data_IF_866879484980
#
_entry.id   IF_866879484980
#
_cell.length_a   1.000
_cell.length_b   1.000
_cell.length_c   1.000
_cell.angle_alpha   90.00
_cell.angle_beta   90.00
_cell.angle_gamma   90.00
#
_symmetry.space_group_name_H-M   'P 1'
#
loop_
_entity.id
_entity.type
_entity.pdbx_description
1 polymer ?
#
# COMPACT_ATOMS: atom_id res chain seq x y z
N UNK A 1 -27.66 -35.20 38.58
CA UNK A 1 -26.47 -35.75 37.93
C UNK A 1 -26.86 -35.78 36.54
N UNK A 2 -25.54 -35.42 36.01
CA UNK A 2 -24.85 -34.96 34.43
C UNK A 2 -25.78 -35.05 33.25
N UNK A 3 -25.69 -34.06 32.59
CA UNK A 3 -24.40 -34.05 31.21
C UNK A 3 -24.67 -32.53 30.91
N UNK A 4 -23.59 -31.90 30.14
CA UNK A 4 -23.12 -31.11 28.82
C UNK A 4 -23.81 -30.80 28.30
N UNK A 5 -23.82 -30.25 26.72
CA UNK A 5 -23.02 -29.30 26.53
C UNK A 5 -23.69 -28.49 25.03
N UNK A 6 -23.53 -27.46 25.10
CA UNK A 6 -23.02 -26.96 23.38
C UNK A 6 -24.47 -27.01 22.73
N UNK A 7 -24.23 -26.11 22.22
CA UNK A 7 -25.79 -25.84 21.19
C UNK A 7 -24.93 -23.96 20.30
N UNK A 8 -24.17 -23.73 20.18
CA UNK A 8 -23.44 -22.09 19.91
C UNK A 8 -24.47 -21.99 18.26
N UNK A 9 -25.25 -21.01 18.40
CA UNK A 9 -25.69 -19.54 17.42
C UNK A 9 -25.08 -20.20 15.72
N UNK A 10 -26.54 -20.36 15.24
CA UNK A 10 -26.89 -20.11 14.15
C UNK A 10 -26.74 -18.87 13.27
N UNK A 11 -25.70 -18.57 12.54
CA UNK A 11 -25.67 -17.58 11.94
C UNK A 11 -24.34 -17.85 10.54
N UNK A 12 -25.22 -18.38 9.32
CA UNK A 12 -24.65 -18.96 8.41
C UNK A 12 -25.13 -18.89 6.88
N UNK A 13 -27.36 -18.38 6.45
CA UNK A 13 -27.62 -18.23 5.74
C UNK A 13 -27.16 -16.54 5.11
N UNK A 14 -25.99 -16.33 4.07
CA UNK A 14 -25.52 -15.73 3.08
C UNK A 14 -24.47 -15.65 2.07
N UNK A 15 -24.55 -16.49 1.91
CA UNK A 15 -23.57 -17.26 0.44
C UNK A 15 -24.23 -17.74 -0.41
N UNK A 16 -25.62 -17.95 -0.59
CA UNK A 16 -26.07 -18.86 -1.49
C UNK A 16 -26.49 -18.20 -3.44
N UNK A 17 -25.10 -17.86 -3.57
CA UNK A 17 -25.26 -17.39 -4.92
C UNK A 17 -23.16 -17.22 -5.23
N UNK A 18 -22.49 -18.24 -5.55
CA UNK A 18 -21.64 -18.11 -5.61
C UNK A 18 -21.51 -19.27 -6.93
N UNK A 19 -21.21 -18.45 -8.18
CA UNK A 19 -21.30 -19.28 -9.43
C UNK A 19 -19.91 -20.09 -9.64
N UNK A 20 -19.91 -20.90 -10.23
CA UNK A 20 -18.67 -22.37 -10.70
C UNK A 20 -17.34 -21.49 -10.47
N UNK A 21 -16.34 -21.73 -10.58
CA UNK A 21 -15.17 -21.13 -10.43
C UNK A 21 -14.61 -20.87 -11.47
N UNK A 22 -14.55 -19.28 -11.90
CA UNK A 22 -14.18 -18.92 -12.97
C UNK A 22 -12.98 -19.33 -14.06
N UNK A 23 -13.32 -19.68 -15.21
CA UNK A 23 -11.97 -19.97 -16.40
C UNK A 23 -10.56 -19.56 -16.05
N UNK A 24 -10.80 -18.10 -15.93
CA UNK A 24 -9.66 -17.14 -15.91
C UNK A 24 -8.76 -18.09 -14.68
N UNK A 25 -9.17 -18.90 -13.74
CA UNK A 25 -7.82 -19.24 -12.41
C UNK A 25 -6.79 -19.88 -13.27
N UNK A 26 -7.78 -21.23 -14.11
CA UNK A 26 -6.78 -22.53 -14.78
C UNK A 26 -5.62 -21.27 -15.63
N UNK A 27 -5.98 -20.56 -17.35
CA UNK A 27 -5.45 -19.94 -17.39
C UNK A 27 -4.37 -19.01 -16.87
N UNK A 28 -4.33 -18.19 -15.50
CA UNK A 28 -3.08 -17.78 -14.79
C UNK A 28 -2.29 -19.03 -14.05
N UNK A 29 -2.98 -20.35 -14.01
CA UNK A 29 -1.74 -20.80 -13.43
C UNK A 29 -1.01 -21.74 -14.75
N UNK A 30 -1.67 -21.64 -15.89
CA UNK A 30 -0.82 -21.91 -16.99
C UNK A 30 0.12 -20.75 -17.70
N UNK A 31 -0.32 -19.61 -17.36
CA UNK A 31 0.61 -18.48 -17.86
C UNK A 31 1.69 -18.29 -16.64
N UNK A 32 1.61 -18.85 -15.02
CA UNK A 32 2.66 -18.87 -14.42
C UNK A 32 3.72 -20.04 -14.70
N UNK A 33 3.08 -21.05 -15.49
CA UNK A 33 4.06 -22.01 -15.38
C UNK A 33 4.63 -21.53 -16.77
N UNK A 34 4.50 -20.95 -18.06
CA UNK A 34 4.81 -20.17 -18.75
C UNK A 34 5.99 -19.17 -18.50
N UNK A 35 6.06 -18.65 -17.99
CA UNK A 35 6.83 -17.71 -16.97
C UNK A 35 8.00 -18.41 -16.46
N UNK A 36 7.04 -19.19 -15.38
CA UNK A 36 8.39 -19.86 -15.16
C UNK A 36 9.17 -20.98 -16.02
N UNK A 37 9.16 -21.52 -16.66
CA UNK A 37 9.88 -22.41 -17.91
C UNK A 37 10.61 -21.21 -18.48
N UNK A 38 10.08 -20.24 -18.88
CA UNK A 38 11.22 -19.23 -19.45
C UNK A 38 11.59 -18.88 -18.29
N UNK A 39 12.12 -18.48 -17.13
CA UNK A 39 12.79 -17.79 -16.38
C UNK A 39 13.78 -19.08 -15.69
N UNK A 40 13.75 -20.06 -15.50
CA UNK A 40 14.16 -21.48 -15.19
C UNK A 40 13.86 -22.87 -16.32
N UNK A 41 14.43 -22.70 -16.95
CA UNK A 41 14.00 -23.72 -18.63
C UNK A 41 14.44 -25.51 -18.04
N UNK A 42 15.26 -25.33 -17.28
CA UNK A 42 15.90 -26.51 -16.73
C UNK A 42 16.20 -27.08 -15.10
N UNK A 43 14.85 -26.12 -14.65
CA UNK A 43 14.24 -26.67 -13.61
C UNK A 43 12.61 -27.21 -13.23
N UNK A 44 12.46 -28.27 -12.60
CA UNK A 44 11.13 -28.67 -12.79
C UNK A 44 10.04 -27.81 -12.36
N UNK A 45 8.66 -27.58 -12.93
CA UNK A 45 7.81 -26.23 -12.43
C UNK A 45 7.12 -26.58 -11.06
N UNK A 46 7.78 -26.17 -9.67
CA UNK A 46 6.83 -26.65 -8.94
C UNK A 46 4.91 -26.48 -8.91
N UNK A 47 4.35 -27.41 -8.00
CA UNK A 47 3.11 -27.21 -7.85
C UNK A 47 2.34 -25.43 -7.63
N UNK A 48 1.98 -25.11 -8.68
CA UNK A 48 1.51 -23.48 -8.64
C UNK A 48 0.01 -23.57 -8.57
N UNK A 49 -0.22 -22.94 -6.79
CA UNK A 49 -1.35 -22.60 -6.73
C UNK A 49 -1.90 -21.08 -6.85
N UNK A 50 -2.53 -20.63 -7.65
CA UNK A 50 -3.14 -19.49 -7.98
C UNK A 50 -4.24 -18.54 -7.40
N UNK A 51 -4.29 -17.52 -6.34
CA UNK A 51 -5.52 -17.15 -6.11
C UNK A 51 -6.21 -15.76 -5.90
N UNK A 52 -7.01 -15.34 -6.48
CA UNK A 52 -7.26 -13.74 -6.24
C UNK A 52 -7.10 -13.46 -4.30
N UNK A 53 -7.25 -12.31 -3.73
CA UNK A 53 -6.85 -12.23 -2.51
C UNK A 53 -7.31 -10.80 -2.45
N UNK A 54 -8.57 -10.45 -1.22
CA UNK A 54 -8.93 -9.01 -1.39
C UNK A 54 -8.04 -8.34 -0.48
N UNK A 55 -6.60 -7.96 -1.02
CA UNK A 55 -5.81 -6.78 -0.27
C UNK A 55 -6.58 -5.46 -0.74
N UNK A 56 -5.74 -4.54 0.23
CA UNK A 56 -5.97 -3.24 0.34
C UNK A 56 -5.70 -2.11 -0.59
N UNK A 57 -5.29 -2.60 -1.44
CA UNK A 57 -4.92 -2.34 -2.69
C UNK A 57 -4.36 -3.03 -3.60
N UNK A 58 -3.94 -2.42 -4.65
CA UNK A 58 -2.83 -3.55 -6.18
C UNK A 58 -1.75 -4.20 -5.55
N UNK A 59 -1.44 -5.18 -4.47
CA UNK A 59 -0.52 -5.99 -3.72
C UNK A 59 -0.74 -7.67 -4.53
N UNK A 60 0.50 -7.55 -4.87
CA UNK A 60 0.34 -9.18 -4.81
C UNK A 60 1.96 -9.96 -4.56
N UNK A 61 1.69 -11.30 -4.19
CA UNK A 61 2.80 -11.83 -3.23
C UNK A 61 3.12 -13.10 -4.61
N UNK A 62 4.15 -13.69 -4.26
CA UNK A 62 4.45 -15.12 -4.93
C UNK A 62 5.43 -15.84 -3.53
N UNK A 63 5.30 -16.95 -3.36
CA UNK A 63 6.07 -17.53 -2.32
C UNK A 63 6.26 -18.76 -2.82
N UNK A 64 7.41 -19.39 -2.18
CA UNK A 64 8.05 -21.36 -2.83
C UNK A 64 8.06 -21.34 -1.30
N UNK A 65 7.57 -22.35 -1.00
CA UNK A 65 7.34 -23.21 0.26
C UNK A 65 7.24 -24.69 -0.02
N UNK A 66 7.80 -25.44 0.33
CA UNK A 66 8.09 -26.89 0.07
C UNK A 66 7.69 -27.54 -0.97
N UNK A 67 8.59 -26.78 -2.13
CA UNK A 67 8.39 -27.55 -3.19
C UNK A 67 6.68 -26.68 -3.68
N UNK A 68 5.70 -25.75 -3.50
CA UNK A 68 4.84 -25.26 -4.17
C UNK A 68 5.16 -23.62 -4.11
N UNK A 69 4.41 -22.99 -4.98
CA UNK A 69 4.38 -21.33 -5.28
C UNK A 69 3.11 -21.21 -5.35
N UNK A 70 3.13 -20.44 -4.09
CA UNK A 70 1.92 -19.78 -3.65
C UNK A 70 2.04 -18.72 -4.03
N UNK A 71 1.01 -18.11 -5.48
CA UNK A 71 0.88 -16.78 -5.64
C UNK A 71 -0.70 -16.48 -5.60
N UNK A 72 -0.50 -15.09 -4.67
CA UNK A 72 -1.69 -14.56 -4.80
C UNK A 72 -1.60 -12.90 -5.12
N UNK A 73 -3.01 -12.65 -6.03
CA UNK A 73 -3.06 -11.67 -6.76
C UNK A 73 -4.35 -10.74 -6.23
N UNK A 74 -3.70 -9.49 -6.49
CA UNK A 74 -4.73 -8.31 -5.76
C UNK A 74 -6.35 -8.73 -6.99
N UNK A 75 -7.45 -9.03 -6.19
CA UNK A 75 -8.68 -8.90 -6.81
C UNK A 75 -9.31 -7.85 -7.22
N UNK A 76 -8.35 -6.97 -7.47
CA UNK A 76 -8.57 -5.67 -8.70
C UNK A 76 -8.17 -6.16 -10.06
N UNK A 77 -7.66 -7.48 -10.01
CA UNK A 77 -6.92 -7.55 -11.01
C UNK A 77 -7.49 -8.90 -11.85
N UNK A 78 -8.86 -9.54 -11.60
CA UNK A 78 -9.56 -10.37 -11.63
C UNK A 78 -9.85 -9.79 -13.42
N UNK A 79 -10.24 -8.95 -13.97
CA UNK A 79 -9.99 -9.07 -15.46
C UNK A 79 -9.07 -8.18 -15.70
N UNK A 80 -7.64 -8.63 -15.66
CA UNK A 80 -6.61 -8.10 -16.14
C UNK A 80 -6.69 -9.06 -17.61
N UNK A 81 -6.29 -8.32 -18.40
CA UNK A 81 -5.59 -9.30 -19.91
C UNK A 81 -4.53 -9.78 -19.59
N UNK A 82 -4.70 -11.05 -20.38
CA UNK A 82 -3.56 -12.27 -20.30
C UNK A 82 -1.98 -11.84 -20.59
N UNK A 83 -1.95 -10.77 -21.28
CA UNK A 83 -0.35 -10.00 -21.19
C UNK A 83 0.53 -9.72 -19.80
N UNK A 84 -0.67 -8.88 -19.10
CA UNK A 84 -0.53 -7.74 -18.26
C UNK A 84 -0.30 -9.34 -17.59
N UNK A 85 -0.80 -10.16 -17.32
CA UNK A 85 -0.39 -11.45 -16.03
C UNK A 85 0.53 -12.12 -16.16
N UNK A 86 0.66 -12.10 -17.78
CA UNK A 86 2.00 -13.12 -17.80
C UNK A 86 3.77 -11.48 -17.64
N UNK A 87 2.92 -10.47 -17.86
CA UNK A 87 4.13 -9.79 -17.42
C UNK A 87 3.93 -9.69 -15.48
N UNK A 88 3.22 -9.51 -15.18
CA UNK A 88 3.59 -9.77 -13.89
C UNK A 88 3.76 -10.98 -13.05
N UNK A 89 3.54 -12.32 -13.79
CA UNK A 89 3.79 -13.40 -13.76
C UNK A 89 5.47 -13.25 -13.70
N UNK A 90 6.24 -12.99 -14.55
CA UNK A 90 7.55 -13.28 -14.88
C UNK A 90 7.98 -11.47 -13.80
N UNK A 91 7.40 -10.45 -13.12
CA UNK A 91 7.83 -9.86 -12.49
C UNK A 91 8.09 -10.66 -11.04
N UNK A 92 7.00 -11.17 -10.91
CA UNK A 92 6.97 -11.92 -9.28
C UNK A 92 8.08 -12.79 -9.30
N UNK A 93 7.74 -13.93 -10.52
CA UNK A 93 9.22 -14.76 -10.23
C UNK A 93 10.38 -14.52 -10.43
N UNK A 94 10.72 -13.49 -11.51
CA UNK A 94 12.08 -12.91 -11.29
C UNK A 94 12.64 -12.08 -10.07
N UNK A 95 11.85 -11.85 -9.76
CA UNK A 95 12.14 -11.29 -7.90
C UNK A 95 12.36 -12.41 -6.98
N UNK A 96 11.25 -13.45 -6.96
CA UNK A 96 11.65 -14.92 -5.94
C UNK A 96 13.27 -15.37 -6.63
N UNK A 97 12.74 -15.68 -7.87
CA UNK A 97 14.44 -16.32 -8.28
C UNK A 97 15.87 -15.13 -8.25
N UNK A 98 15.47 -14.05 -8.20
CA UNK A 98 16.91 -12.99 -8.59
C UNK A 98 17.13 -13.48 -9.65
N UNK A 99 16.22 -13.22 -10.83
CA UNK A 99 16.56 -12.94 -12.22
C UNK A 99 16.33 -11.65 -12.61
N UNK A 100 16.96 -11.29 -14.04
CA UNK A 100 16.62 -10.47 -14.91
C UNK A 100 15.71 -10.56 -15.72
N UNK A 101 14.96 -9.69 -16.19
CA UNK A 101 13.80 -9.59 -16.83
C UNK A 101 13.61 -8.34 -17.72
N UNK A 102 13.43 -8.21 -19.37
CA UNK A 102 13.47 -7.10 -20.03
C UNK A 102 12.28 -5.81 -18.98
N UNK A 103 12.58 -4.62 -19.21
CA UNK A 103 12.21 -3.49 -18.99
C UNK A 103 10.42 -3.51 -19.62
N UNK A 104 10.43 -4.00 -20.87
CA UNK A 104 9.29 -4.45 -21.24
C UNK A 104 7.64 -4.63 -20.76
N UNK A 105 8.26 -5.40 -19.73
CA UNK A 105 7.35 -6.00 -18.86
C UNK A 105 7.01 -5.40 -18.13
N UNK A 106 7.73 -4.72 -17.20
CA UNK A 106 7.85 -3.48 -15.99
C UNK A 106 6.72 -2.96 -17.05
N UNK A 107 6.89 -1.92 -17.74
CA UNK A 107 6.31 -0.95 -18.80
C UNK A 107 4.95 -1.54 -19.05
N UNK A 108 4.55 -2.59 -19.63
CA UNK A 108 3.20 -3.43 -19.61
C UNK A 108 2.57 -3.11 -18.20
N UNK A 109 3.14 -4.13 -18.06
CA UNK A 109 2.43 -4.08 -16.24
C UNK A 109 2.27 -2.44 -15.35
N UNK A 110 3.16 -1.53 -15.42
CA UNK A 110 3.00 -0.14 -15.13
C UNK A 110 1.99 0.59 -16.26
N UNK A 111 1.41 0.38 -17.20
CA UNK A 111 0.69 0.97 -18.04
C UNK A 111 -0.64 0.86 -17.26
N UNK A 112 -0.95 -0.40 -17.46
CA UNK A 112 -2.22 -1.03 -17.14
C UNK A 112 -2.72 -0.75 -15.69
N UNK A 113 -1.60 -0.52 -14.42
CA UNK A 113 -2.23 -0.42 -12.92
C UNK A 113 -2.29 1.14 -13.19
N UNK A 114 -1.54 2.25 -14.17
CA UNK A 114 -1.91 3.68 -13.91
C UNK A 114 -3.07 3.65 -15.03
N UNK A 115 -3.51 2.78 -15.33
CA UNK A 115 -4.96 3.35 -16.27
C UNK A 115 -6.34 4.02 -14.69
N UNK A 116 -7.46 4.87 -15.29
CA UNK A 116 -7.86 5.38 -14.64
C UNK A 116 -8.79 4.25 -13.75
N UNK A 117 -9.25 3.58 -14.41
CA UNK A 117 -10.04 2.02 -13.75
C UNK A 117 -9.50 0.93 -13.04
N UNK A 118 -8.57 1.14 -13.55
CA UNK A 118 -7.42 0.06 -11.85
C UNK A 118 -7.08 1.18 -11.02
N UNK A 119 -6.92 2.27 -11.40
CA UNK A 119 -6.95 2.98 -9.76
C UNK A 119 -7.72 3.35 -9.29
N UNK A 120 -9.03 3.97 -9.67
CA UNK A 120 -10.32 3.56 -9.04
C UNK A 120 -11.00 2.51 -8.38
N UNK A 121 -10.78 1.00 -8.84
CA UNK A 121 -10.69 0.10 -8.49
C UNK A 121 -9.93 -0.27 -7.01
N UNK A 122 -8.56 0.36 -7.05
CA UNK A 122 -7.88 0.62 -5.83
C UNK A 122 -8.06 1.51 -4.68
N UNK A 123 -8.43 2.36 -5.29
CA UNK A 123 -9.15 3.78 -4.37
C UNK A 123 -10.14 3.20 -3.62
N UNK A 124 -10.93 2.31 -4.19
CA UNK A 124 -12.25 1.87 -3.11
C UNK A 124 -11.96 0.30 -3.06
N UNK A 125 -10.86 -0.24 -2.98
CA UNK A 125 -10.07 -1.40 -2.20
C UNK A 125 -9.81 -0.55 -0.94
N UNK A 126 -9.18 -0.05 -1.11
CA UNK A 126 -8.40 0.58 -0.11
C UNK A 126 -9.45 1.07 0.81
N UNK A 127 -10.08 2.32 0.71
CA UNK A 127 -11.17 2.89 1.16
C UNK A 127 -12.13 1.91 2.18
N UNK A 128 -12.73 0.79 1.70
CA UNK A 128 -13.24 -0.66 2.51
C UNK A 128 -12.31 -1.11 3.41
N UNK A 129 -11.20 -1.54 3.14
CA UNK A 129 -10.11 -2.76 3.31
C UNK A 129 -8.93 -2.26 4.65
N UNK A 130 -8.62 -0.74 4.06
CA UNK A 130 -7.45 -0.18 5.02
C UNK A 130 -7.85 0.08 6.30
N UNK A 131 -7.59 -0.77 7.55
CA UNK A 131 -8.21 -0.20 8.57
C UNK A 131 -7.15 0.47 8.99
N UNK A 132 -5.79 0.91 9.23
CA UNK A 132 -5.30 1.73 9.55
C UNK A 132 -5.06 2.89 8.91
N UNK A 133 -6.52 3.50 8.19
CA UNK A 133 -6.48 4.75 7.12
C UNK A 133 -7.98 5.27 7.91
N UNK A 134 -8.68 4.36 8.70
CA UNK A 134 -9.94 5.28 9.71
C UNK A 134 -9.63 6.00 10.33
N UNK A 135 -10.34 6.97 9.71
CA UNK A 135 -9.80 8.57 10.50
C UNK A 135 -10.40 8.21 11.83
N UNK A 136 -9.65 8.89 12.83
CA UNK A 136 -10.06 8.93 14.25
C UNK A 136 -9.99 10.19 14.82
N UNK A 137 -9.18 11.03 15.54
CA UNK A 137 -9.46 12.25 15.62
C UNK A 137 -8.11 12.80 15.50
N UNK A 138 -8.25 14.08 15.49
CA UNK A 138 -6.68 14.99 14.84
C UNK A 138 -6.07 14.98 16.65
N UNK A 139 -6.74 14.98 17.83
CA UNK A 139 -6.72 15.61 18.62
C UNK A 139 -5.70 13.87 19.52
N UNK A 140 -4.50 13.84 19.73
CA UNK A 140 -3.90 13.07 20.43
C UNK A 140 -3.81 12.95 21.75
N UNK A 141 -3.09 11.89 22.57
CA UNK A 141 -3.00 11.65 23.64
C UNK A 141 -1.68 13.17 23.88
N UNK A 142 -0.92 13.20 23.43
CA UNK A 142 0.20 14.27 24.01
C UNK A 142 0.44 15.21 22.90
N UNK A 143 -0.52 15.03 21.38
CA UNK A 143 -0.09 15.92 20.44
C UNK A 143 -1.35 16.45 20.21
N UNK A 144 -1.87 17.87 19.57
CA UNK A 144 -2.64 18.09 18.66
C UNK A 144 -2.43 18.44 17.39
N UNK A 145 -2.78 17.54 16.65
CA UNK A 145 -2.39 17.84 15.07
C UNK A 145 -2.80 18.96 14.45
N UNK A 146 -3.88 19.58 14.64
CA UNK A 146 -4.13 21.03 14.23
C UNK A 146 -3.30 22.39 14.90
N UNK A 147 -3.15 21.99 15.98
CA UNK A 147 -1.93 23.33 16.39
C UNK A 147 -0.58 22.95 15.62
N UNK A 148 -0.12 21.61 15.28
CA UNK A 148 1.40 21.27 14.69
C UNK A 148 0.98 22.13 13.69
N UNK A 149 0.16 21.62 12.72
CA UNK A 149 -0.32 22.05 11.30
C UNK A 149 -0.50 23.24 11.11
N UNK A 150 -1.02 24.11 11.47
CA UNK A 150 -0.79 25.39 11.60
C UNK A 150 0.07 26.28 11.97
N UNK A 151 1.08 25.84 13.11
CA UNK A 151 2.33 26.48 13.33
C UNK A 151 3.34 26.07 12.17
N UNK A 152 3.33 25.13 11.90
CA UNK A 152 4.52 24.04 10.91
C UNK A 152 3.99 25.62 9.21
N UNK A 153 2.53 25.04 8.88
CA UNK A 153 1.42 26.12 7.71
C UNK A 153 2.24 27.66 7.72
N UNK A 154 2.36 27.90 9.10
CA UNK A 154 3.08 29.62 9.09
C UNK A 154 3.97 29.34 8.86
N UNK A 155 4.93 28.82 9.79
CA UNK A 155 6.44 29.02 10.03
C UNK A 155 7.02 28.28 8.79
N UNK A 156 6.74 27.50 7.85
CA UNK A 156 7.53 26.96 6.45
C UNK A 156 6.60 27.17 5.63
N UNK A 157 5.53 27.34 4.89
CA UNK A 157 4.88 27.46 3.84
C UNK A 157 3.70 29.14 4.17
N UNK A 158 3.88 30.23 4.69
CA UNK A 158 3.19 31.16 4.92
C UNK A 158 1.91 31.23 4.78
N UNK A 159 1.86 30.31 5.68
CA UNK A 159 -0.33 29.88 5.70
C UNK A 159 -0.70 29.55 3.95
N UNK A 160 0.31 29.07 3.21
CA UNK A 160 -0.42 29.23 1.80
C UNK A 160 -1.37 27.39 1.59
N UNK A 161 -0.61 26.28 2.62
CA UNK A 161 -1.50 25.22 2.37
C UNK A 161 -2.88 25.13 2.88
N UNK A 162 -3.88 25.22 2.21
CA UNK A 162 -5.07 24.73 2.93
C UNK A 162 -5.07 23.67 3.77
N UNK A 163 -5.63 24.09 4.50
CA UNK A 163 -5.94 23.08 5.79
C UNK A 163 -6.48 21.67 5.54
N UNK A 164 -5.90 20.17 5.17
CA UNK A 164 -6.54 19.52 5.47
C UNK A 164 -7.28 18.69 6.21
N UNK A 165 -8.10 17.80 5.97
CA UNK A 165 -8.54 16.77 7.70
C UNK A 165 -7.10 16.40 8.23
N UNK A 166 -7.23 16.05 10.01
CA UNK A 166 -6.21 15.51 10.05
C UNK A 166 -6.58 14.45 11.13
N UNK A 167 -5.60 13.21 11.13
CA UNK A 167 -6.02 12.30 11.68
C UNK A 167 -4.64 11.63 12.22
N UNK A 168 -4.70 10.74 13.68
CA UNK A 168 -3.79 9.95 14.43
C UNK A 168 -4.39 8.93 13.33
N UNK A 169 -3.48 7.58 12.90
CA UNK A 169 -3.87 6.28 12.55
C UNK A 169 -4.30 5.29 13.65
N UNK A 170 -5.64 4.63 13.38
CA UNK A 170 -6.30 4.15 14.03
C UNK A 170 -5.30 3.05 15.14
N UNK A 171 -3.99 2.47 14.31
CA UNK A 171 -3.39 1.66 15.48
C UNK A 171 -1.72 2.17 14.82
N UNK A 172 -1.41 2.08 15.63
CA UNK A 172 0.46 2.41 15.69
C UNK A 172 0.99 1.44 14.55
N UNK A 173 1.99 2.47 13.79
CA UNK A 173 2.55 1.58 12.72
C UNK A 173 3.70 2.21 12.42
N UNK A 174 4.79 1.24 12.58
CA UNK A 174 6.25 1.78 12.48
C UNK A 174 6.70 1.51 11.04
N UNK A 175 5.69 1.08 10.36
CA UNK A 175 6.06 0.86 8.80
C UNK A 175 5.33 2.17 7.55
N UNK A 176 4.22 2.66 8.60
CA UNK A 176 3.84 4.08 7.51
C UNK A 176 3.97 5.07 9.04
N UNK A 177 4.71 6.05 8.75
CA UNK A 177 5.06 6.99 9.79
C UNK A 177 4.05 7.97 9.45
N UNK A 178 3.68 8.31 8.30
CA UNK A 178 2.75 9.52 7.98
C UNK A 178 2.07 9.14 6.44
N UNK A 179 1.31 9.53 5.95
CA UNK A 179 0.75 9.53 4.49
C UNK A 179 -0.30 10.58 4.31
N UNK A 180 0.00 11.35 2.82
CA UNK A 180 -1.33 12.39 2.76
C UNK A 180 -1.86 11.62 1.68
N UNK A 181 -3.33 11.23 1.90
CA UNK A 181 -4.39 10.82 1.13
C UNK A 181 -5.35 12.07 0.31
N UNK A 182 -4.87 12.62 -1.06
CA UNK A 182 -5.32 12.97 -2.03
C UNK A 182 -6.99 13.01 -2.31
N UNK A 183 -7.37 11.79 -2.25
CA UNK A 183 -9.06 10.96 -1.97
C UNK A 183 -9.73 11.97 -1.33
N UNK A 184 -8.93 12.01 -0.06
CA UNK A 184 -10.06 12.61 0.98
C UNK A 184 -9.16 13.91 1.60
N UNK A 185 -8.31 14.76 1.12
CA UNK A 185 -7.91 15.52 1.59
C UNK A 185 -7.51 15.07 3.11
N UNK A 186 -7.00 13.97 3.50
CA UNK A 186 -6.27 13.86 4.45
C UNK A 186 -5.10 13.62 5.17
N UNK A 187 -4.38 13.96 5.83
CA UNK A 187 -3.29 13.61 6.33
C UNK A 187 -2.87 13.19 7.21
N UNK A 188 -2.69 11.99 7.68
CA UNK A 188 -2.28 10.65 8.80
C UNK A 188 -1.27 10.64 9.17
N UNK A 189 -1.41 10.84 10.72
CA UNK A 189 0.01 10.77 11.33
C UNK A 189 -0.14 9.38 12.22
N UNK A 190 1.03 8.65 12.22
CA UNK A 190 1.07 7.56 12.81
C UNK A 190 0.87 7.83 14.42
N UNK A 191 0.00 6.62 15.22
CA UNK A 191 -0.45 7.02 16.07
C UNK A 191 0.93 6.65 17.53
N UNK A 192 2.34 5.42 16.66
CA UNK A 192 3.05 5.90 17.74
C UNK A 192 3.80 6.60 17.61
N UNK A 193 3.78 7.98 17.36
CA UNK A 193 4.07 9.11 18.31
C UNK A 193 3.44 9.98 18.89
N UNK A 194 2.14 9.26 19.07
CA UNK A 194 1.50 10.20 19.95
C UNK A 194 1.91 9.34 21.30
N UNK A 195 3.25 9.77 22.12
CA UNK A 195 3.77 9.43 23.30
C UNK A 195 4.77 10.05 23.72
N UNK A 196 5.32 10.45 25.12
CA UNK A 196 6.03 11.59 25.50
C UNK A 196 7.28 11.21 25.63
N UNK A 197 7.55 9.71 24.97
CA UNK A 197 9.06 9.19 24.72
C UNK A 197 9.83 9.65 23.21
N UNK A 198 8.29 10.49 22.47
CA UNK A 198 8.82 11.10 20.89
C UNK A 198 9.01 12.50 20.88
N UNK A 199 10.18 13.22 20.42
CA UNK A 199 10.75 14.72 20.90
C UNK A 199 9.77 14.82 19.44
N UNK A 200 9.21 16.02 20.14
CA UNK A 200 8.33 17.01 19.36
C UNK A 200 8.78 17.43 17.78
N UNK A 201 10.15 17.32 17.38
CA UNK A 201 10.82 17.49 16.46
C UNK A 201 10.52 16.09 15.35
N UNK A 202 10.16 15.24 15.93
CA UNK A 202 10.10 14.17 14.87
C UNK A 202 8.50 13.97 14.80
N UNK A 203 7.72 14.83 15.02
CA UNK A 203 5.90 14.43 15.09
C UNK A 203 5.85 15.63 13.77
N UNK A 204 6.66 16.73 14.25
CA UNK A 204 6.74 17.48 13.16
C UNK A 204 7.23 17.89 11.96
N UNK A 205 8.67 16.88 11.70
CA UNK A 205 9.47 16.11 10.75
C UNK A 205 8.24 15.39 9.86
N UNK A 206 7.19 14.74 10.15
CA UNK A 206 6.31 13.76 9.72
C UNK A 206 5.53 14.52 9.10
N UNK A 207 4.82 15.43 9.72
CA UNK A 207 3.57 16.31 9.49
C UNK A 207 3.93 17.12 8.15
N UNK A 208 5.43 17.84 8.53
CA UNK A 208 5.57 18.48 7.18
C UNK A 208 6.09 17.61 6.51
N UNK A 209 6.51 16.80 6.40
CA UNK A 209 7.05 15.58 4.91
C UNK A 209 5.51 16.00 4.44
N UNK A 210 4.25 15.24 4.89
CA UNK A 210 2.89 14.98 4.69
C UNK A 210 2.83 16.37 3.81
N UNK A 211 2.99 17.45 4.39
CA UNK A 211 2.42 18.75 4.13
C UNK A 211 2.98 18.97 3.14
N UNK A 212 4.23 18.79 2.22
CA UNK A 212 4.89 18.79 1.32
C UNK A 212 4.09 18.14 -0.05
N UNK A 213 3.53 16.51 0.60
CA UNK A 213 3.06 16.24 -0.58
C UNK A 213 1.39 16.36 -0.72
N UNK A 214 0.95 17.86 0.35
CA UNK A 214 0.00 18.15 -0.18
C UNK A 214 0.17 19.47 -1.10
N UNK A 215 1.51 20.21 -1.21
CA UNK A 215 2.01 21.33 -2.19
C UNK A 215 2.50 20.88 -3.52
N UNK A 216 3.32 20.00 -3.44
CA UNK A 216 3.73 19.43 -4.62
C UNK A 216 3.15 18.69 -5.59
N UNK A 217 2.00 17.41 -4.86
CA UNK A 217 1.36 16.83 -5.53
C UNK A 217 2.30 15.70 -6.37
N UNK A 218 1.84 14.62 -6.49
CA UNK A 218 2.49 13.19 -7.57
C UNK A 218 2.23 13.37 -8.54
N UNK A 219 3.94 13.62 -9.37
CA UNK A 219 3.56 13.67 -10.82
C UNK A 219 3.40 12.02 -11.88
N UNK A 220 2.99 12.18 -12.59
CA UNK A 220 3.00 10.88 -13.51
C UNK A 220 3.71 11.37 -14.34
N UNK A 221 5.40 10.45 -14.93
CA UNK A 221 6.31 10.22 -15.83
C UNK A 221 6.71 9.31 -16.23
N UNK A 222 6.71 9.01 -17.79
CA UNK A 222 6.93 7.31 -18.19
C UNK A 222 6.69 6.59 -17.55
N UNK A 223 4.93 6.96 -17.36
CA UNK A 223 3.80 5.40 -16.47
C UNK A 223 4.80 5.42 -14.96
N UNK A 224 5.71 6.83 -14.27
CA UNK A 224 6.13 6.36 -13.07
C UNK A 224 5.44 7.56 -11.76
N UNK A 225 4.77 7.56 -11.11
CA UNK A 225 4.24 8.00 -10.27
C UNK A 225 5.87 8.52 -9.24
N UNK A 226 6.11 10.11 -9.01
CA UNK A 226 7.21 10.30 -8.71
C UNK A 226 6.56 11.51 -7.63
N UNK A 227 6.22 11.45 -6.49
CA UNK A 227 5.87 11.51 -5.18
C UNK A 227 7.13 12.60 -4.82
N UNK A 228 8.50 12.70 -4.84
CA UNK A 228 9.31 13.33 -4.22
C UNK A 228 10.02 13.70 -5.64
N UNK A 229 9.87 14.91 -5.84
CA UNK A 229 10.38 15.38 -7.07
C UNK A 229 12.37 15.89 -6.40
N UNK A 230 12.57 16.41 -7.16
CA UNK A 230 14.00 17.46 -6.63
C UNK A 230 13.53 18.32 -5.89
N UNK A 231 12.45 19.54 -6.45
CA UNK A 231 12.11 20.62 -5.47
C UNK A 231 11.44 20.04 -4.24
N UNK A 232 10.87 19.03 -4.24
CA UNK A 232 10.18 18.48 -2.98
C UNK A 232 11.62 18.20 -2.18
N UNK A 233 12.60 17.40 -2.36
CA UNK A 233 13.26 17.30 -1.55
C UNK A 233 14.61 18.48 -0.74
N UNK A 234 14.13 19.45 -1.53
CA UNK A 234 15.30 20.48 -1.69
C UNK A 234 14.48 21.51 -0.56
N UNK A 235 13.06 21.20 -0.74
CA UNK A 235 12.17 21.93 0.43
C UNK A 235 12.12 20.91 1.66
N UNK A 236 11.81 20.03 1.56
CA UNK A 236 12.49 18.54 2.72
C UNK A 236 13.72 19.22 3.70
N UNK A 237 14.53 19.45 3.30
CA UNK A 237 16.05 19.99 3.83
C UNK A 237 15.82 21.11 4.39
N UNK A 238 15.04 22.05 4.03
CA UNK A 238 14.94 23.31 4.56
C UNK A 238 14.47 23.39 6.04
N UNK A 239 13.80 21.90 6.79
CA UNK A 239 13.10 21.45 7.94
C UNK A 239 14.12 21.56 8.84
N UNK A 240 13.79 22.44 10.05
CA UNK A 240 15.89 23.04 11.27
C UNK A 240 15.36 21.85 11.40
N UNK A 241 15.04 20.61 12.08
CA UNK A 241 15.62 19.44 12.66
C UNK A 241 15.45 18.53 11.80
N UNK A 242 16.18 18.76 10.50
CA UNK A 242 15.73 17.66 9.55
C UNK A 242 16.82 16.42 9.47
N UNK A 243 18.31 16.66 9.79
CA UNK A 243 18.95 15.45 10.17
C UNK A 243 18.88 14.60 11.37
N UNK A 244 18.18 15.38 12.32
CA UNK A 244 17.85 14.77 14.10
C UNK A 244 16.65 13.99 13.82
N UNK A 245 15.54 14.32 13.10
CA UNK A 245 14.83 13.28 12.84
C UNK A 245 14.76 12.32 11.71
N UNK A 246 15.47 12.36 11.02
CA UNK A 246 16.22 11.42 9.99
C UNK A 246 16.69 10.45 10.57
N UNK A 247 17.62 10.78 11.80
CA UNK A 247 19.02 10.07 12.55
C UNK A 247 17.82 9.28 13.47
N UNK A 248 16.60 9.87 14.08
CA UNK A 248 15.80 9.36 14.77
C UNK A 248 14.82 7.87 14.37
N UNK A 249 14.16 8.34 13.20
CA UNK A 249 13.21 7.69 12.65
C UNK A 249 13.77 6.79 11.60
N UNK A 250 15.49 6.16 11.68
CA UNK A 250 16.37 5.11 11.35
C UNK A 250 16.42 3.94 12.33
N UNK A 251 15.77 4.79 13.90
CA UNK A 251 16.11 3.73 14.76
C UNK A 251 14.56 2.91 15.29
N UNK A 252 13.76 3.41 15.01
CA UNK A 252 11.50 3.22 14.88
C UNK A 252 11.55 2.33 14.10
#
# INVERSE_FOLDING_TARGET
>A
MRDQATGIRDRGELFSWIPDPWPLMHDLELIFRAAHRRLRPRTPVPEIKVEFFPFAGLNHTARLHESRLIIRLSDIFTDAPSEVCYSLALILLAKLYRKKIDSVYHRRYRIFILSDEIQERARIARNGRCRIMRATTSLGRHCDLNVLFDRLNEQYFGGSIDKPRLSWSAKKSRYVLGRYDATHQTIFISRVFDTTNVPLYVVEYVMFHEMLHVKHQSRVHDSRVIAHTPEFKIEERGFSHYREAKVWLKRI
#
